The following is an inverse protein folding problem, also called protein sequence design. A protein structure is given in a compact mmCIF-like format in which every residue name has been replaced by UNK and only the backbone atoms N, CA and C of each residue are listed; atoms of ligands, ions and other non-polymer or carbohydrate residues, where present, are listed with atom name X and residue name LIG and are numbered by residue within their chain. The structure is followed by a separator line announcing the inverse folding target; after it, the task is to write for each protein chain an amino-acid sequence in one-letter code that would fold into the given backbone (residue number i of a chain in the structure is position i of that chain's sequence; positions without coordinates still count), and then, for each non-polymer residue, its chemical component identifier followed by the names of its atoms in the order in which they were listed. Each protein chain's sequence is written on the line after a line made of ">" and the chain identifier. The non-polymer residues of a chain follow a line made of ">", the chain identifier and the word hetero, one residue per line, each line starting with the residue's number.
data_IF_200172068848
#
_entry.id   IF_200172068848
#
_cell.length_a   1.000
_cell.length_b   1.000
_cell.length_c   1.000
_cell.angle_alpha   90.00
_cell.angle_beta   90.00
_cell.angle_gamma   90.00
#
_symmetry.space_group_name_H-M   'P 1'
#
loop_
_entity.id
_entity.type
_entity.pdbx_description
1 polymer ?
#
# COMPACT_ATOMS: atom_id res chain seq x y z
N UNK A 1 -12.70 -25.76 61.84
CA UNK A 1 -12.00 -26.14 61.26
C UNK A 1 -12.68 -27.10 60.24
N UNK A 2 -12.45 -26.94 59.81
CA UNK A 2 -12.48 -28.19 58.11
C UNK A 2 -12.14 -27.47 56.84
N UNK A 3 -10.45 -27.30 56.47
CA UNK A 3 -10.38 -27.34 54.90
C UNK A 3 -10.51 -28.51 54.66
N UNK A 4 -11.06 -27.90 53.31
CA UNK A 4 -11.54 -29.06 52.11
C UNK A 4 -10.95 -27.92 50.87
N UNK A 5 -9.82 -28.91 50.40
CA UNK A 5 -8.74 -28.63 49.46
C UNK A 5 -8.77 -28.82 47.99
N UNK A 6 -9.63 -27.67 46.97
CA UNK A 6 -9.53 -28.16 45.60
C UNK A 6 -8.55 -27.76 44.65
N UNK A 7 -7.52 -29.16 44.62
CA UNK A 7 -6.31 -28.98 43.77
C UNK A 7 -6.29 -28.27 42.49
N UNK A 8 -5.82 -27.49 42.71
CA UNK A 8 -5.67 -26.48 40.95
C UNK A 8 -4.35 -27.85 40.35
N UNK A 9 -5.31 -27.99 39.84
CA UNK A 9 -4.87 -29.13 38.05
C UNK A 9 -4.25 -27.84 37.21
N UNK A 10 -2.82 -27.37 37.18
CA UNK A 10 -2.37 -26.85 36.71
C UNK A 10 -2.14 -27.54 35.34
N UNK A 11 -2.85 -27.32 34.22
CA UNK A 11 -2.25 -28.33 32.97
C UNK A 11 -1.35 -27.33 32.46
N UNK A 12 -0.32 -28.06 32.36
CA UNK A 12 1.06 -27.35 31.73
C UNK A 12 0.75 -27.55 30.38
N UNK A 13 0.78 -25.79 30.02
CA UNK A 13 1.07 -25.53 28.55
C UNK A 13 2.59 -26.09 28.29
N UNK A 14 2.14 -27.30 27.67
CA UNK A 14 3.71 -27.79 26.44
C UNK A 14 3.95 -26.35 25.61
N UNK A 15 5.20 -26.09 26.09
CA UNK A 15 5.80 -25.25 25.44
C UNK A 15 5.62 -25.25 23.55
N UNK A 16 4.72 -24.80 22.71
CA UNK A 16 4.92 -25.08 21.73
C UNK A 16 6.08 -24.60 20.71
N UNK A 17 6.48 -25.25 19.79
CA UNK A 17 7.62 -24.63 19.12
C UNK A 17 7.84 -23.42 18.84
N UNK A 18 8.88 -22.70 18.81
CA UNK A 18 8.98 -20.95 18.68
C UNK A 18 9.12 -20.60 16.72
N UNK A 19 8.34 -21.91 16.14
CA UNK A 19 8.79 -21.56 14.80
C UNK A 19 7.43 -21.49 13.63
N UNK A 20 6.33 -20.82 13.82
CA UNK A 20 5.71 -20.47 13.11
C UNK A 20 5.67 -18.77 12.77
N UNK A 21 6.99 -18.39 12.59
CA UNK A 21 6.57 -17.43 11.45
C UNK A 21 7.33 -17.82 10.14
N UNK A 22 6.18 -17.93 8.87
CA UNK A 22 6.95 -17.87 7.57
C UNK A 22 7.82 -16.96 7.66
N UNK A 23 9.30 -16.91 7.24
CA UNK A 23 10.11 -15.95 7.12
C UNK A 23 9.46 -15.22 5.15
N UNK A 24 9.46 -13.89 5.55
CA UNK A 24 8.65 -13.14 4.32
C UNK A 24 7.37 -12.69 3.83
N UNK A 25 6.57 -13.05 5.00
CA UNK A 25 5.36 -12.33 5.00
C UNK A 25 5.49 -10.79 4.97
N UNK A 26 4.74 -10.00 4.00
CA UNK A 26 4.54 -8.78 3.80
C UNK A 26 5.01 -7.89 5.51
N UNK A 27 4.72 -7.90 6.21
CA UNK A 27 5.10 -8.51 7.62
C UNK A 27 5.63 -9.36 8.57
N UNK A 28 7.18 -9.92 8.30
CA UNK A 28 7.90 -10.42 9.04
C UNK A 28 7.02 -10.25 10.75
N UNK A 29 7.52 -11.34 11.58
CA UNK A 29 7.51 -11.06 12.86
C UNK A 29 8.41 -9.74 13.19
N UNK A 30 8.55 -8.85 14.10
CA UNK A 30 9.28 -7.66 14.71
C UNK A 30 10.96 -8.61 14.99
N UNK A 31 11.34 -9.38 14.22
CA UNK A 31 12.81 -9.41 14.67
C UNK A 31 13.58 -8.77 14.47
N UNK A 32 14.25 -7.91 15.43
CA UNK A 32 15.19 -6.91 15.85
C UNK A 32 15.93 -6.21 14.56
N UNK A 33 16.34 -7.12 13.51
CA UNK A 33 17.33 -6.55 12.93
C UNK A 33 16.90 -6.80 11.66
N UNK A 34 15.57 -7.29 11.05
CA UNK A 34 15.28 -7.33 9.78
C UNK A 34 14.40 -6.38 9.26
N UNK A 35 12.88 -6.42 10.19
CA UNK A 35 11.65 -5.55 9.71
C UNK A 35 12.21 -4.12 9.56
N UNK A 36 12.57 -3.84 10.64
CA UNK A 36 13.23 -2.39 11.26
C UNK A 36 14.30 -1.66 9.93
N UNK A 37 15.32 -2.98 9.38
CA UNK A 37 16.31 -2.57 8.78
C UNK A 37 15.62 -2.18 7.57
N UNK A 38 14.45 -3.10 7.31
CA UNK A 38 14.51 -3.00 5.38
C UNK A 38 13.26 -1.72 5.54
N UNK A 39 12.39 -1.30 6.51
CA UNK A 39 11.63 -0.01 6.30
C UNK A 39 12.70 1.24 6.77
N UNK A 40 13.82 1.02 7.32
CA UNK A 40 14.59 2.36 7.58
C UNK A 40 14.99 3.05 5.85
N UNK A 41 15.51 1.68 5.18
CA UNK A 41 16.03 1.65 4.03
C UNK A 41 15.03 2.33 2.68
N UNK A 42 13.56 1.53 2.79
CA UNK A 42 12.57 2.24 2.19
C UNK A 42 12.27 3.53 2.43
N UNK A 43 12.02 4.03 3.76
CA UNK A 43 11.77 5.57 4.13
C UNK A 43 13.25 6.71 3.74
N UNK A 44 14.43 6.40 3.94
CA UNK A 44 15.47 6.97 3.58
C UNK A 44 16.48 7.14 2.57
N UNK A 45 16.21 5.97 1.74
CA UNK A 45 16.41 6.01 0.22
C UNK A 45 15.42 5.90 -0.95
N UNK A 46 14.21 5.23 -0.53
CA UNK A 46 13.42 4.85 -2.11
C UNK A 46 12.12 5.84 -2.09
N UNK A 47 11.65 6.50 -0.19
CA UNK A 47 10.10 7.11 -0.39
C UNK A 47 10.57 8.54 0.17
N UNK A 48 11.77 9.16 0.01
CA UNK A 48 12.17 10.23 0.10
C UNK A 48 11.45 11.02 -0.42
N UNK A 49 10.90 12.61 -0.18
CA UNK A 49 9.92 13.81 -1.00
C UNK A 49 11.07 13.90 -1.84
N UNK A 50 12.39 13.97 -1.94
CA UNK A 50 12.99 14.37 -3.01
C UNK A 50 12.83 13.07 -4.22
N UNK A 51 12.85 11.92 -3.94
CA UNK A 51 12.80 10.38 -4.93
C UNK A 51 11.66 10.53 -4.91
N UNK A 52 10.66 10.88 -4.27
CA UNK A 52 9.33 11.15 -5.15
C UNK A 52 8.93 12.20 -5.83
N UNK A 53 9.43 12.76 -5.91
CA UNK A 53 9.52 14.36 -6.89
C UNK A 53 10.41 13.93 -8.16
N UNK A 54 11.48 13.20 -8.00
CA UNK A 54 12.45 13.18 -9.17
C UNK A 54 11.65 12.13 -10.11
N UNK A 55 10.45 10.93 -9.84
CA UNK A 55 9.45 10.40 -10.42
C UNK A 55 8.48 11.43 -11.07
N UNK A 56 8.12 12.68 -10.89
CA UNK A 56 7.03 13.41 -11.59
C UNK A 56 6.81 13.36 -12.90
N UNK A 57 8.05 13.13 -13.60
CA UNK A 57 7.89 13.09 -14.82
C UNK A 57 7.29 11.83 -15.68
N UNK A 58 7.49 10.29 -14.78
CA UNK A 58 7.08 9.29 -14.80
C UNK A 58 5.50 9.35 -14.80
N UNK A 59 5.06 10.21 -13.38
CA UNK A 59 3.43 10.28 -13.41
C UNK A 59 2.89 11.26 -14.50
N UNK A 60 3.47 12.20 -14.48
CA UNK A 60 2.29 13.14 -15.59
C UNK A 60 2.46 12.37 -17.49
N UNK A 61 3.34 11.70 -17.61
CA UNK A 61 3.62 10.89 -18.51
C UNK A 61 2.48 9.88 -18.75
N UNK A 62 2.51 8.98 -17.98
CA UNK A 62 1.48 8.19 -17.80
C UNK A 62 0.30 8.58 -17.64
N UNK A 63 -0.22 9.41 -16.59
CA UNK A 63 -1.73 10.67 -16.85
C UNK A 63 -1.77 10.86 -17.83
N UNK A 64 -1.35 11.55 -19.11
CA UNK A 64 -1.49 12.18 -20.20
C UNK A 64 -1.69 11.34 -21.42
N UNK A 65 -1.18 10.01 -21.29
CA UNK A 65 -1.55 8.48 -21.63
C UNK A 65 -2.73 8.12 -21.07
N UNK A 66 -3.05 8.18 -20.26
CA UNK A 66 -4.50 7.66 -19.82
C UNK A 66 -5.45 8.58 -20.21
N UNK A 67 -5.24 9.76 -19.71
CA UNK A 67 -6.69 11.09 -21.17
C UNK A 67 -6.21 10.63 -22.42
N UNK A 68 -5.44 10.42 -23.43
CA UNK A 68 -5.67 10.32 -24.41
C UNK A 68 -6.17 8.71 -24.71
N UNK A 69 -6.83 7.76 -24.25
CA UNK A 69 -6.55 6.75 -24.23
C UNK A 69 -8.32 7.04 -23.62
N UNK A 70 -9.08 7.89 -22.50
CA UNK A 70 -9.91 8.20 -22.84
C UNK A 70 -10.56 9.00 -23.47
N UNK A 71 -9.64 9.83 -23.95
CA UNK A 71 -10.69 11.19 -25.04
C UNK A 71 -10.94 10.23 -26.38
N UNK A 72 -9.92 9.32 -26.99
CA UNK A 72 -10.03 8.32 -27.71
C UNK A 72 -11.39 7.23 -27.79
N UNK A 73 -11.80 6.86 -26.68
CA UNK A 73 -13.03 5.95 -26.19
C UNK A 73 -13.87 6.82 -26.40
N UNK A 74 -14.14 7.70 -26.11
CA UNK A 74 -15.08 8.66 -25.65
C UNK A 74 -15.37 9.59 -27.20
N UNK A 75 -14.54 9.66 -28.00
CA UNK A 75 -14.83 10.17 -29.48
C UNK A 75 -15.37 9.02 -30.43
N UNK A 76 -15.50 8.01 -29.76
CA UNK A 76 -15.95 6.64 -30.25
C UNK A 76 -17.25 6.41 -29.76
N UNK A 77 -17.53 6.94 -28.70
CA UNK A 77 -19.33 7.25 -28.16
C UNK A 77 -18.77 5.91 -26.85
N UNK A 78 -18.56 5.04 -26.46
CA UNK A 78 -17.93 3.67 -26.09
C UNK A 78 -17.87 4.10 -24.50
N UNK A 79 -18.35 3.41 -23.85
CA UNK A 79 -18.30 2.93 -22.33
C UNK A 79 -17.08 2.99 -21.67
N UNK A 80 -16.87 3.71 -21.41
CA UNK A 80 -14.80 3.51 -20.19
C UNK A 80 -15.30 2.63 -19.38
N UNK A 81 -14.13 1.43 -19.05
CA UNK A 81 -14.25 0.92 -18.04
C UNK A 81 -12.83 1.92 -17.32
N UNK A 82 -13.06 2.40 -16.54
CA UNK A 82 -12.35 3.23 -15.84
C UNK A 82 -11.48 2.65 -14.02
N UNK A 83 -11.97 1.55 -14.21
CA UNK A 83 -11.33 0.61 -13.43
C UNK A 83 -10.02 -0.33 -13.58
N UNK A 84 -10.28 -0.64 -14.92
CA UNK A 84 -9.35 -1.39 -15.61
C UNK A 84 -8.32 -0.22 -15.72
N UNK A 85 -8.89 0.66 -16.31
CA UNK A 85 -7.52 1.96 -16.42
C UNK A 85 -6.96 2.64 -15.55
N UNK A 86 -7.74 2.40 -14.68
CA UNK A 86 -6.69 2.54 -13.35
C UNK A 86 -5.72 2.21 -12.57
N UNK A 87 -6.13 1.31 -12.62
CA UNK A 87 -5.46 -0.16 -12.12
C UNK A 87 -3.83 -0.67 -13.28
N UNK A 88 -4.36 -0.01 -14.44
CA UNK A 88 -3.33 0.07 -15.72
C UNK A 88 -2.08 1.32 -15.28
N UNK A 89 -2.94 2.21 -15.24
CA UNK A 89 -2.33 3.54 -14.77
C UNK A 89 -1.13 3.47 -13.75
N UNK A 90 -1.73 2.98 -12.21
CA UNK A 90 -1.03 2.65 -11.45
C UNK A 90 0.18 1.92 -11.43
N UNK A 91 0.00 0.54 -11.82
CA UNK A 91 0.39 -0.31 -12.36
C UNK A 91 1.76 0.10 -13.08
N UNK A 92 1.55 0.76 -14.29
CA UNK A 92 2.41 1.25 -15.04
C UNK A 92 3.75 2.71 -14.45
N UNK A 93 2.94 3.25 -13.04
CA UNK A 93 3.59 4.25 -12.45
C UNK A 93 4.44 3.23 -11.34
N UNK A 94 3.95 2.76 -10.53
CA UNK A 94 4.65 1.76 -9.66
C UNK A 94 5.80 1.01 -10.32
N UNK A 95 5.55 0.73 -11.24
CA UNK A 95 6.60 -0.53 -12.22
C UNK A 95 7.29 0.61 -12.73
N UNK A 96 7.23 1.60 -13.01
CA UNK A 96 8.36 2.24 -14.33
C UNK A 96 9.13 3.10 -13.02
N UNK A 97 8.35 3.72 -12.13
CA UNK A 97 9.25 3.79 -10.39
C UNK A 97 10.10 3.14 -9.94
N UNK A 98 9.64 1.96 -10.06
CA UNK A 98 11.06 1.05 -9.27
C UNK A 98 11.59 0.15 -10.05
N UNK A 99 11.46 -0.28 -11.82
CA UNK A 99 12.15 -1.10 -11.93
C UNK A 99 12.64 -0.28 -13.52
N UNK A 100 12.08 0.97 -13.38
CA UNK A 100 12.74 1.60 -14.97
C UNK A 100 11.72 1.42 -16.30
N UNK A 101 11.05 0.21 -16.19
CA UNK A 101 9.97 -0.59 -17.32
C UNK A 101 8.86 -0.36 -17.04
N UNK A 102 8.07 -0.68 -18.30
CA UNK A 102 6.71 -1.64 -18.34
C UNK A 102 6.97 -2.84 -18.09
N UNK A 103 6.53 -3.37 -17.38
CA UNK A 103 6.84 -4.90 -16.80
C UNK A 103 6.30 -5.61 -18.10
N UNK A 104 6.96 -6.98 -18.62
CA UNK A 104 6.18 -7.37 -19.37
C UNK A 104 5.18 -8.40 -18.55
N UNK A 105 5.53 -8.87 -17.60
CA UNK A 105 4.78 -9.93 -16.32
C UNK A 105 3.90 -9.10 -15.62
N UNK A 106 3.63 -7.12 -15.76
CA UNK A 106 2.55 -6.57 -15.28
C UNK A 106 1.01 -7.99 -14.42
N UNK A 107 1.02 -8.01 -16.05
CA UNK A 107 -0.97 -8.92 -15.48
C UNK A 107 -0.48 -10.15 -14.84
N UNK A 108 0.78 -10.75 -14.43
CA UNK A 108 0.55 -12.53 -13.89
C UNK A 108 0.94 -11.50 -12.91
N UNK A 109 2.18 -10.41 -12.52
CA UNK A 109 2.58 -10.43 -10.96
C UNK A 109 1.20 -9.88 -10.41
N UNK A 110 0.39 -9.23 -11.00
CA UNK A 110 -1.11 -8.40 -10.48
C UNK A 110 -1.79 -9.95 -9.65
N UNK A 111 -2.38 -10.50 -10.93
CA UNK A 111 -2.98 -12.00 -10.48
C UNK A 111 -2.25 -12.26 -9.25
N UNK A 112 -0.68 -12.92 -9.48
CA UNK A 112 -0.28 -13.28 -8.02
C UNK A 112 -0.47 -12.29 -7.04
N UNK A 113 -0.28 -11.20 -6.85
CA UNK A 113 -0.54 -10.35 -5.56
C UNK A 113 -1.69 -10.37 -5.41
N UNK A 114 -3.12 -10.26 -6.19
CA UNK A 114 -4.72 -10.41 -5.37
C UNK A 114 -5.22 -11.48 -5.65
N UNK A 115 -4.56 -12.93 -5.97
CA UNK A 115 -4.83 -14.63 -4.86
C UNK A 115 -4.07 -14.02 -3.38
N UNK A 116 -2.67 -13.52 -3.46
CA UNK A 116 -2.15 -13.30 -2.07
C UNK A 116 -2.86 -12.94 -1.45
N UNK A 117 -3.23 -11.83 -1.79
CA UNK A 117 -4.15 -10.48 -0.95
C UNK A 117 -5.80 -11.35 -0.59
N UNK A 118 -5.82 -11.80 -1.77
CA UNK A 118 -7.41 -12.61 -0.59
C UNK A 118 -7.11 -13.77 0.02
N UNK A 119 -6.08 -14.58 0.71
CA UNK A 119 -5.52 -15.26 1.05
C UNK A 119 -5.05 -15.15 2.45
N UNK A 120 -4.71 -13.91 2.47
CA UNK A 120 -3.94 -13.08 3.81
C UNK A 120 -4.97 -12.22 4.16
N UNK A 121 -5.40 -11.96 3.66
CA UNK A 121 -6.76 -10.41 4.23
C UNK A 121 -7.87 -11.44 4.75
N UNK A 122 -7.76 -12.55 5.10
CA UNK A 122 -9.15 -13.92 5.82
C UNK A 122 -7.93 -14.32 6.95
N UNK A 123 -8.78 -14.56 8.12
CA UNK A 123 -8.70 -15.28 9.73
C UNK A 123 -8.97 -16.78 8.70
N UNK A 124 -8.14 -17.81 8.69
CA UNK A 124 -8.27 -19.01 7.99
C UNK A 124 -8.17 -19.83 9.39
N UNK A 125 -8.77 -21.20 9.03
CA UNK A 125 -9.23 -22.09 9.83
C UNK A 125 -8.29 -22.07 10.92
N UNK A 126 -7.46 -22.10 10.30
CA UNK A 126 -5.91 -22.77 11.26
C UNK A 126 -5.14 -21.53 11.99
N UNK A 127 -6.01 -20.28 11.55
CA UNK A 127 -5.52 -18.93 12.46
C UNK A 127 -6.68 -19.21 13.94
N UNK A 128 -7.54 -19.51 13.46
CA UNK A 128 -8.66 -19.56 14.47
C UNK A 128 -8.36 -20.98 15.30
N UNK A 129 -7.92 -22.01 15.22
CA UNK A 129 -7.86 -22.97 15.54
C UNK A 129 -6.10 -23.83 15.33
N UNK A 130 -5.85 -23.07 15.98
CA UNK A 130 -3.98 -23.83 15.87
C UNK A 130 -3.44 -24.91 16.21
N UNK A 131 -4.28 -25.10 16.88
CA UNK A 131 -4.24 -26.77 17.73
C UNK A 131 -4.74 -27.92 17.09
N UNK A 132 -5.64 -27.48 15.81
CA UNK A 132 -6.43 -28.76 15.21
C UNK A 132 -4.80 -29.06 14.09
N UNK A 133 -4.67 -30.34 13.28
CA UNK A 133 -4.25 -30.64 12.81
C UNK A 133 -5.31 -30.83 11.38
N UNK A 134 -6.15 -30.83 12.11
CA UNK A 134 -7.81 -30.81 10.68
C UNK A 134 -7.82 -29.79 10.11
N UNK A 135 -7.44 -28.73 11.17
CA UNK A 135 -7.79 -26.90 10.68
C UNK A 135 -6.58 -26.62 9.51
N UNK A 136 -5.43 -27.34 10.07
CA UNK A 136 -4.55 -26.98 9.56
C UNK A 136 -4.14 -27.63 7.74
N UNK A 137 -4.62 -29.20 7.52
CA UNK A 137 -5.16 -29.19 6.74
C UNK A 137 -6.01 -29.24 5.85
N UNK A 138 -7.24 -28.73 6.17
CA UNK A 138 -8.24 -28.36 4.94
C UNK A 138 -8.38 -26.93 5.04
N UNK A 139 -7.16 -25.80 5.27
CA UNK A 139 -6.69 -24.88 5.14
C UNK A 139 -5.77 -24.90 3.88
N UNK A 140 -6.12 -25.35 2.24
CA UNK A 140 -5.67 -25.36 2.00
C UNK A 140 -4.97 -23.96 1.39
N UNK A 141 -5.09 -23.07 1.97
CA UNK A 141 -4.47 -21.76 1.99
C UNK A 141 -2.94 -21.67 1.80
N UNK A 142 -2.12 -22.23 2.83
CA UNK A 142 -1.04 -22.07 2.90
C UNK A 142 -0.21 -22.55 1.82
N UNK A 143 -1.03 -23.41 0.72
CA UNK A 143 0.20 -24.33 -0.42
C UNK A 143 -0.41 -23.20 -1.69
N UNK A 144 -1.27 -22.63 -1.96
CA UNK A 144 -1.67 -21.69 -2.77
C UNK A 144 -1.30 -20.60 -2.61
N UNK A 145 -0.82 -19.91 -1.16
CA UNK A 145 -0.23 -18.75 -0.82
C UNK A 145 1.15 -18.66 -1.00
N UNK A 146 1.82 -20.33 -0.54
CA UNK A 146 3.40 -20.22 -0.78
C UNK A 146 3.51 -20.22 -2.25
N UNK A 147 2.85 -21.06 -3.21
CA UNK A 147 2.62 -21.17 -4.32
C UNK A 147 2.70 -19.79 -5.40
N UNK A 148 2.16 -18.99 -4.89
CA UNK A 148 1.58 -17.78 -5.45
C UNK A 148 2.96 -16.85 -5.07
N UNK A 149 3.57 -16.57 -3.81
CA UNK A 149 4.83 -16.35 -3.57
C UNK A 149 5.75 -16.55 -4.10
N UNK A 150 6.16 -17.44 -4.45
CA UNK A 150 7.01 -18.69 -5.51
C UNK A 150 6.80 -17.64 -6.87
N UNK A 151 5.83 -17.63 -7.41
CA UNK A 151 5.88 -16.63 -8.25
C UNK A 151 5.94 -15.59 -8.71
N UNK A 152 5.48 -14.93 -7.44
CA UNK A 152 6.05 -13.46 -7.54
C UNK A 152 7.78 -13.26 -7.05
N UNK A 153 8.17 -13.73 -6.66
CA UNK A 153 9.84 -14.05 -6.34
C UNK A 153 10.48 -14.15 -7.42
N UNK A 154 9.86 -15.09 -8.60
CA UNK A 154 10.80 -15.59 -9.69
C UNK A 154 10.52 -14.23 -10.49
N UNK A 155 9.00 -13.81 -10.38
CA UNK A 155 8.71 -12.67 -11.48
C UNK A 155 10.02 -11.30 -11.40
N UNK A 156 10.13 -11.14 -9.83
CA UNK A 156 11.65 -9.98 -9.62
C UNK A 156 12.65 -10.55 -9.50
N UNK A 157 13.00 -11.58 -9.34
CA UNK A 157 13.92 -12.17 -9.46
C UNK A 157 14.51 -12.29 -11.17
N UNK A 158 13.79 -12.41 -11.84
CA UNK A 158 13.53 -12.09 -13.42
C UNK A 158 13.86 -10.81 -13.82
N UNK A 159 13.03 -9.51 -13.21
CA UNK A 159 13.44 -8.14 -13.07
C UNK A 159 14.99 -8.14 -12.83
N UNK A 160 15.14 -8.21 -11.81
CA UNK A 160 16.24 -8.09 -11.34
C UNK A 160 17.91 -8.22 -12.24
N UNK A 161 17.29 -9.71 -12.60
CA UNK A 161 18.04 -10.00 -13.64
C UNK A 161 18.41 -9.47 -14.76
N UNK A 162 17.05 -9.14 -15.59
CA UNK A 162 17.17 -8.18 -17.02
C UNK A 162 17.50 -7.22 -16.67
N UNK A 163 17.69 -6.18 -15.64
CA UNK A 163 17.93 -4.80 -15.41
C UNK A 163 19.54 -4.97 -14.81
N UNK A 164 20.12 -6.00 -14.57
CA UNK A 164 21.72 -6.08 -14.33
C UNK A 164 22.04 -6.49 -15.89
N UNK A 165 21.64 -7.08 -16.11
CA UNK A 165 22.12 -7.30 -17.52
C UNK A 165 22.02 -5.95 -18.85
N UNK A 166 21.08 -5.27 -18.35
CA UNK A 166 20.80 -4.00 -18.83
C UNK A 166 21.83 -2.88 -18.74
N UNK A 167 22.69 -2.51 -17.45
CA UNK A 167 23.52 -1.93 -16.66
C UNK A 167 24.85 -2.25 -17.04
N UNK A 168 25.15 -3.55 -17.63
CA UNK A 168 26.32 -4.16 -17.80
C UNK A 168 26.40 -3.44 -19.34
N UNK A 169 25.39 -3.74 -19.88
CA UNK A 169 25.84 -3.42 -21.78
C UNK A 169 25.38 -1.83 -21.91
N UNK A 170 24.93 -0.74 -20.72
CA UNK A 170 25.07 0.47 -21.00
C UNK A 170 26.21 1.05 -20.65
N UNK A 171 27.09 0.13 -19.69
CA UNK A 171 28.83 0.72 -19.57
C UNK A 171 29.70 0.97 -20.66
N UNK A 172 28.78 0.68 -21.91
CA UNK A 172 29.85 0.23 -22.92
C UNK A 172 29.86 1.90 -24.09
N UNK A 173 28.36 2.56 -23.76
CA UNK A 173 27.95 3.70 -24.79
C UNK A 173 28.06 5.21 -23.95
N UNK A 174 28.40 5.87 -24.85
CA UNK A 174 28.00 7.65 -25.05
C UNK A 174 27.33 8.06 -23.84
N UNK A 175 27.94 8.58 -22.56
CA UNK A 175 26.97 8.80 -21.43
C UNK A 175 26.05 9.57 -21.62
N UNK A 176 26.11 10.57 -22.55
CA UNK A 176 25.06 12.00 -22.74
C UNK A 176 23.70 11.15 -22.87
N UNK A 177 23.20 10.28 -23.67
CA UNK A 177 21.83 9.79 -23.98
C UNK A 177 21.47 8.80 -22.72
N UNK A 178 22.58 8.20 -22.03
CA UNK A 178 21.91 7.20 -20.92
C UNK A 178 21.05 8.04 -19.57
N UNK A 179 21.72 9.13 -19.71
CA UNK A 179 21.08 10.39 -18.58
C UNK A 179 19.56 10.43 -18.80
N UNK A 180 19.05 9.93 -20.07
CA UNK A 180 17.47 9.82 -19.99
C UNK A 180 17.18 8.21 -19.68
N UNK A 181 17.85 7.21 -19.13
CA UNK A 181 17.38 6.37 -18.41
C UNK A 181 17.60 6.90 -17.19
N UNK A 182 16.42 7.57 -16.55
CA UNK A 182 16.07 8.13 -15.20
C UNK A 182 16.25 6.77 -14.16
N UNK A 183 17.15 7.15 -13.48
CA UNK A 183 17.38 5.64 -12.20
C UNK A 183 15.87 5.66 -11.67
N UNK A 184 15.61 4.33 -11.51
CA UNK A 184 14.43 3.87 -11.14
C UNK A 184 15.07 3.17 -9.24
N UNK A 185 14.08 3.08 -8.61
CA UNK A 185 14.52 2.41 -7.16
C UNK A 185 15.43 1.35 -7.56
N UNK A 186 15.33 0.46 -8.16
CA UNK A 186 16.16 -1.00 -8.18
C UNK A 186 17.52 -0.33 -8.55
N UNK A 187 17.84 0.50 -9.55
CA UNK A 187 19.25 1.13 -9.76
C UNK A 187 20.07 1.52 -8.73
N UNK A 188 18.94 2.15 -7.86
CA UNK A 188 19.50 2.81 -6.71
C UNK A 188 19.91 1.67 -5.68
N UNK A 189 18.78 0.61 -5.55
CA UNK A 189 19.09 -0.39 -4.26
C UNK A 189 20.69 -1.42 -5.27
N UNK A 190 20.94 -1.71 -6.44
CA UNK A 190 21.73 -2.21 -6.73
C UNK A 190 22.92 -1.64 -6.82
N UNK A 191 22.91 -0.27 -7.20
CA UNK A 191 24.37 0.88 -6.91
C UNK A 191 24.81 1.01 -5.68
N UNK A 192 23.47 0.86 -4.29
CA UNK A 192 23.83 0.29 -2.83
C UNK A 192 24.42 -0.58 -2.38
N UNK A 193 24.44 -1.59 -3.04
CA UNK A 193 24.65 -3.16 -3.14
C UNK A 193 25.92 -3.31 -3.39
N UNK A 194 26.39 -2.53 -4.50
CA UNK A 194 28.02 -2.11 -4.77
C UNK A 194 28.69 -1.92 -4.39
N UNK A 195 28.71 -0.35 -3.81
CA UNK A 195 29.36 0.78 -3.01
C UNK A 195 29.09 -0.02 -1.82
N UNK A 196 28.66 -0.79 -1.29
CA UNK A 196 28.71 -1.24 0.32
C UNK A 196 28.52 -0.55 1.63
N UNK A 197 27.50 0.51 0.96
CA UNK A 197 27.12 2.00 2.14
C UNK A 197 26.63 1.79 2.88
N UNK A 198 25.57 1.18 3.12
CA UNK A 198 24.97 0.85 4.63
C UNK A 198 25.24 0.03 5.48
N UNK A 199 24.66 -0.04 6.92
CA UNK A 199 25.42 -1.24 8.21
C UNK A 199 24.61 -2.20 7.86
N UNK A 200 23.43 -2.02 6.87
CA UNK A 200 22.02 -3.37 6.49
C UNK A 200 23.19 -4.05 5.26
N UNK A 201 23.31 -5.03 5.30
CA UNK A 201 23.61 -5.95 4.32
C UNK A 201 22.34 -5.74 2.99
N UNK A 202 22.63 -5.30 1.79
CA UNK A 202 21.68 -5.07 0.96
C UNK A 202 22.11 -6.92 0.11
N UNK A 203 21.39 -7.61 0.67
CA UNK A 203 21.03 -8.90 -0.32
C UNK A 203 19.83 -8.79 -1.37
N UNK A 204 20.56 -9.85 -2.06
CA UNK A 204 19.20 -10.06 -3.38
C UNK A 204 17.78 -10.51 -2.48
N UNK A 205 17.89 -11.33 -2.05
CA UNK A 205 16.74 -11.45 -0.88
C UNK A 205 16.05 -10.08 -0.41
N UNK A 206 16.84 -9.15 -0.05
CA UNK A 206 16.19 -8.01 0.91
C UNK A 206 15.57 -6.99 -0.28
N UNK A 207 16.48 -6.81 -1.70
CA UNK A 207 15.62 -6.51 -2.82
C UNK A 207 14.48 -7.01 -3.05
N UNK A 208 14.33 -8.32 -3.36
CA UNK A 208 13.30 -9.06 -3.39
C UNK A 208 11.98 -8.72 -2.97
N UNK A 209 11.88 -8.35 -1.74
CA UNK A 209 11.26 -8.11 -0.34
C UNK A 209 11.09 -6.43 -0.34
N UNK A 210 11.62 -5.78 -0.70
CA UNK A 210 11.38 -4.52 -0.93
C UNK A 210 10.46 -4.01 -2.03
N UNK A 211 10.98 -4.67 -3.21
CA UNK A 211 9.89 -4.66 -4.35
C UNK A 211 8.73 -5.23 -4.28
N UNK A 212 8.47 -6.00 -3.59
CA UNK A 212 7.39 -7.01 -3.28
C UNK A 212 6.54 -6.11 -2.60
N UNK A 213 7.33 -5.29 -1.59
CA UNK A 213 6.33 -4.54 -0.78
C UNK A 213 5.36 -3.24 -1.24
N UNK A 214 6.79 -2.49 -2.21
CA UNK A 214 6.05 -1.42 -3.14
C UNK A 214 5.21 -1.63 -4.32
N UNK A 215 5.16 -2.97 -4.71
CA UNK A 215 4.23 -3.28 -5.67
C UNK A 215 3.03 -3.60 -4.90
N UNK A 216 2.90 -4.18 -3.93
CA UNK A 216 2.12 -4.44 -3.09
C UNK A 216 1.05 -3.21 -2.24
N UNK A 217 2.36 -2.43 -1.79
CA UNK A 217 1.59 -1.46 -1.04
C UNK A 217 1.05 -0.72 -2.10
N UNK A 218 1.73 0.28 -3.57
CA UNK A 218 1.38 1.13 -4.14
C UNK A 218 0.19 0.56 -5.06
N UNK A 219 0.15 -0.53 -5.49
CA UNK A 219 -0.77 -0.67 -6.57
C UNK A 219 -2.11 -0.90 -6.12
N UNK A 220 -2.72 -1.56 -5.89
CA UNK A 220 -4.24 -2.02 -5.33
C UNK A 220 -4.78 -0.50 -4.69
N UNK A 221 -4.20 -0.48 -3.49
CA UNK A 221 -4.68 1.29 -2.97
C UNK A 221 -4.90 2.29 -3.80
N UNK A 222 -3.72 2.42 -4.55
CA UNK A 222 -3.96 3.74 -5.32
C UNK A 222 -5.06 3.58 -6.11
N UNK A 223 -5.12 2.33 -6.94
CA UNK A 223 -6.21 1.75 -8.36
C UNK A 223 -7.27 2.04 -7.54
N UNK A 224 -7.48 1.71 -6.40
CA UNK A 224 -9.17 1.52 -5.77
C UNK A 224 -9.26 2.74 -5.55
N UNK A 225 -8.17 3.76 -4.47
CA UNK A 225 -9.04 5.11 -4.35
C UNK A 225 -9.17 5.98 -5.58
N UNK A 226 -8.33 5.74 -6.65
CA UNK A 226 -8.93 6.40 -8.04
C UNK A 226 -10.08 6.12 -8.49
N UNK A 227 -10.57 4.48 -8.73
CA UNK A 227 -11.48 4.32 -8.46
C UNK A 227 -12.77 4.30 -8.33
N UNK A 228 -12.71 4.56 -7.02
CA UNK A 228 -13.96 4.99 -6.21
C UNK A 228 -13.95 6.41 -5.93
N UNK A 229 -12.69 7.32 -5.62
CA UNK A 229 -13.32 8.73 -5.45
C UNK A 229 -14.20 9.27 -7.21
N UNK A 230 -13.37 8.32 -8.23
CA UNK A 230 -14.38 8.63 -9.46
C UNK A 230 -15.79 7.98 -9.87
N UNK A 231 -15.87 7.22 -9.13
CA UNK A 231 -17.60 6.48 -9.63
C UNK A 231 -18.07 7.04 -7.97
N UNK A 232 -17.49 8.05 -7.04
CA UNK A 232 -18.48 9.41 -6.03
C UNK A 232 -18.66 10.13 -6.78
N UNK A 233 -17.47 10.82 -7.91
CA UNK A 233 -17.87 12.29 -8.65
C UNK A 233 -19.08 12.07 -9.38
N UNK A 234 -18.98 10.89 -10.36
CA UNK A 234 -20.26 10.37 -11.14
C UNK A 234 -21.77 10.43 -10.85
N UNK A 235 -21.65 9.48 -9.85
CA UNK A 235 -22.63 9.66 -8.84
C UNK A 235 -22.98 10.99 -7.91
N UNK A 236 -22.41 12.10 -7.98
CA UNK A 236 -22.24 13.48 -7.23
C UNK A 236 -22.35 14.42 -8.34
N UNK A 237 -22.84 14.58 -9.33
CA UNK A 237 -22.98 15.37 -10.80
C UNK A 237 -22.71 16.97 -10.06
N UNK A 238 -23.44 17.69 -9.37
CA UNK A 238 -23.19 18.99 -8.07
C UNK A 238 -21.76 18.93 -7.96
N UNK A 239 -21.06 17.90 -7.25
CA UNK A 239 -19.67 18.29 -6.67
C UNK A 239 -18.73 18.03 -7.88
N UNK A 240 -19.24 16.76 -8.86
CA UNK A 240 -18.02 16.82 -10.07
C UNK A 240 -18.35 17.80 -10.55
N UNK A 241 -19.40 18.86 -10.67
CA UNK A 241 -18.98 20.19 -11.62
C UNK A 241 -18.42 21.43 -11.01
N UNK A 242 -18.39 21.05 -9.44
CA UNK A 242 -18.19 22.28 -8.70
C UNK A 242 -16.35 21.87 -8.70
N UNK A 243 -16.03 20.98 -8.73
CA UNK A 243 -14.66 20.17 -8.96
C UNK A 243 -14.07 21.02 -10.25
N UNK A 244 -14.76 20.71 -11.41
CA UNK A 244 -14.51 20.82 -13.02
C UNK A 244 -14.42 22.47 -13.40
N UNK A 245 -15.60 23.08 -12.43
CA UNK A 245 -15.49 24.51 -12.12
C UNK A 245 -14.09 25.47 -11.79
N UNK A 246 -13.74 24.84 -10.60
CA UNK A 246 -12.43 25.01 -9.78
C UNK A 246 -11.26 25.02 -10.63
N UNK A 247 -11.22 23.66 -11.14
CA UNK A 247 -9.63 22.98 -11.88
C UNK A 247 -10.11 24.69 -13.22
N UNK A 248 -11.31 24.85 -13.91
CA UNK A 248 -11.19 25.50 -14.89
C UNK A 248 -10.67 26.89 -14.67
N UNK A 249 -11.42 27.96 -13.64
CA UNK A 249 -10.83 28.76 -12.89
C UNK A 249 -9.36 28.88 -12.42
N UNK A 250 -8.68 27.73 -11.74
CA UNK A 250 -7.49 28.04 -11.50
C UNK A 250 -7.04 27.71 -12.54
N UNK A 251 -6.92 27.14 -13.55
CA UNK A 251 -6.06 26.44 -14.65
C UNK A 251 -6.08 27.58 -15.95
N UNK A 252 -7.31 28.43 -16.14
CA UNK A 252 -7.44 29.04 -17.26
C UNK A 252 -6.99 28.60 -18.59
N UNK A 253 -7.42 27.67 -19.04
CA UNK A 253 -7.20 27.10 -19.73
C UNK A 253 -5.78 26.26 -20.61
N UNK A 254 -4.70 26.49 -19.26
CA UNK A 254 -3.93 25.25 -19.47
C UNK A 254 -3.92 24.42 -19.71
N UNK A 255 -3.35 23.41 -21.47
CA UNK A 255 -3.71 22.73 -21.96
C UNK A 255 -2.63 21.22 -21.08
N UNK A 256 -1.84 21.56 -20.29
CA UNK A 256 -1.20 20.52 -19.77
C UNK A 256 -0.89 21.05 -18.17
N UNK A 257 -1.61 20.41 -17.32
CA UNK A 257 -1.55 20.53 -15.84
C UNK A 257 -0.50 19.56 -14.84
N UNK A 258 0.66 20.49 -14.61
CA UNK A 258 1.76 19.67 -13.77
C UNK A 258 1.44 19.39 -12.61
N UNK A 259 2.48 18.56 -11.38
CA UNK A 259 2.15 18.36 -10.35
C UNK A 259 2.12 19.76 -9.08
N UNK A 260 2.97 20.40 -9.65
CA UNK A 260 3.23 21.78 -8.67
C UNK A 260 1.60 22.62 -9.04
N UNK A 261 0.78 22.87 -10.03
CA UNK A 261 -0.07 23.72 -10.23
C UNK A 261 -1.31 22.56 -9.14
N UNK A 262 -0.76 21.33 -8.82
CA UNK A 262 -2.36 20.93 -7.97
C UNK A 262 -2.11 21.15 -6.65
N UNK A 263 -0.79 21.85 -5.96
CA UNK A 263 -0.16 22.45 -4.62
C UNK A 263 -1.94 23.24 -4.56
N UNK A 264 -2.25 24.18 -5.17
CA UNK A 264 -3.02 25.30 -5.18
C UNK A 264 -4.92 24.89 -5.01
N UNK A 265 -4.61 23.37 -5.03
CA UNK A 265 -6.47 22.95 -5.18
C UNK A 265 -7.23 22.61 -4.04
N UNK A 266 -7.35 23.39 -3.28
CA UNK A 266 -7.87 23.14 -1.44
C UNK A 266 -8.95 22.49 -1.85
N UNK A 267 -9.79 22.39 -2.85
CA UNK A 267 -11.37 21.89 -2.54
C UNK A 267 -11.47 20.46 -3.48
N UNK A 268 -10.20 20.32 -4.27
CA UNK A 268 -9.94 18.94 -4.83
C UNK A 268 -9.03 17.94 -3.86
N UNK A 269 -8.50 18.81 -3.36
CA UNK A 269 -8.03 17.76 -1.77
C UNK A 269 -8.79 17.27 -1.10
N UNK A 270 -9.63 18.24 -0.57
CA UNK A 270 -11.45 17.75 0.17
C UNK A 270 -11.67 16.46 -0.30
N UNK A 271 -11.97 16.82 -1.59
CA UNK A 271 -12.82 15.49 -2.23
C UNK A 271 -11.97 14.23 -2.29
N UNK A 272 -10.68 14.50 -2.00
CA UNK A 272 -9.97 13.07 -2.45
C UNK A 272 -9.85 12.54 -1.16
N UNK A 273 -9.69 13.48 0.09
CA UNK A 273 -9.61 13.28 1.66
C UNK A 273 -11.27 12.63 1.60
N UNK A 274 -12.06 12.90 1.70
CA UNK A 274 -13.52 12.67 1.85
C UNK A 274 -13.85 11.65 1.10
N UNK A 275 -13.50 10.91 -0.35
CA UNK A 275 -13.12 9.53 -0.56
C UNK A 275 -12.56 8.64 -0.16
N UNK A 276 -11.28 8.56 0.68
CA UNK A 276 -11.02 7.67 1.33
C UNK A 276 -11.35 7.28 2.64
N UNK A 277 -11.75 8.41 3.03
CA UNK A 277 -12.71 8.72 4.20
C UNK A 277 -14.20 7.26 4.53
N UNK A 278 -14.84 7.75 2.97
CA UNK A 278 -16.33 7.01 2.87
C UNK A 278 -15.71 5.61 2.10
N UNK A 279 -14.29 5.43 1.57
CA UNK A 279 -13.72 4.56 1.05
C UNK A 279 -12.35 4.09 1.03
N UNK A 280 -12.28 3.76 2.70
CA UNK A 280 -10.88 3.56 3.12
C UNK A 280 -10.28 2.09 2.19
N UNK A 281 -9.11 2.27 1.64
CA UNK A 281 -9.12 1.05 0.89
C UNK A 281 -8.56 -0.61 1.31
N UNK A 282 -7.84 0.20 2.86
CA UNK A 282 -7.79 -1.21 4.00
C UNK A 282 -8.21 -1.05 5.21
N UNK A 283 -9.93 -1.33 5.44
CA UNK A 283 -10.32 -1.08 6.45
C UNK A 283 -10.74 -1.17 7.79
N UNK A 284 -9.59 -2.55 7.84
CA UNK A 284 -8.87 -2.98 8.94
C UNK A 284 -7.11 -2.83 9.21
N UNK A 285 -6.79 -1.58 8.09
CA UNK A 285 -5.30 -1.73 8.32
C UNK A 285 -4.59 -3.16 8.09
N UNK A 286 -3.29 -2.99 8.33
CA UNK A 286 -2.39 -4.03 8.31
C UNK A 286 -2.55 -4.86 10.07
N UNK A 287 -2.93 -6.04 10.46
CA UNK A 287 -3.43 -6.72 11.67
C UNK A 287 -1.45 -6.16 12.59
N UNK A 288 -1.89 -5.92 14.03
CA UNK A 288 -0.41 -5.28 14.79
C UNK A 288 -0.37 -6.49 15.63
N UNK A 289 0.55 -7.15 16.01
CA UNK A 289 0.62 -8.10 17.20
C UNK A 289 1.39 -7.58 18.41
N UNK A 290 0.45 -7.62 19.22
CA UNK A 290 0.97 -7.37 20.82
C UNK A 290 2.47 -8.04 21.87
N UNK A 291 3.52 -6.98 21.47
CA UNK A 291 4.89 -7.72 21.60
C UNK A 291 5.40 -8.45 23.43
N UNK A 292 4.22 -7.77 24.55
CA UNK A 292 4.16 -7.56 25.64
C UNK A 292 2.79 -7.79 25.79
N UNK A 293 2.46 -8.39 27.15
CA UNK A 293 0.84 -8.08 27.70
C UNK A 293 0.57 -6.75 28.12
N UNK A 294 -0.57 -6.05 27.81
CA UNK A 294 -0.89 -4.85 27.77
C UNK A 294 -2.30 -4.42 27.90
N UNK A 295 -2.44 -3.46 29.29
CA UNK A 295 -3.58 -3.00 28.57
C UNK A 295 -4.11 -2.18 27.87
N UNK A 296 -5.26 -2.32 27.35
CA UNK A 296 -6.31 -1.56 26.46
C UNK A 296 -7.40 -1.18 26.56
N UNK A 297 -8.13 0.30 26.99
CA UNK A 297 -8.93 0.64 27.62
C UNK A 297 -9.58 0.14 28.83
N UNK A 298 -8.58 -0.53 29.79
CA UNK A 298 -8.77 -0.98 30.79
C UNK A 298 -8.88 -2.49 30.57
N UNK A 299 -8.42 -3.45 29.43
CA UNK A 299 -8.67 -4.69 29.13
C UNK A 299 -7.18 -5.35 29.02
N UNK A 300 -7.02 -6.22 29.76
CA UNK A 300 -5.60 -7.08 29.41
C UNK A 300 -6.08 -7.38 28.27
N UNK A 301 -4.66 -7.55 27.37
CA UNK A 301 -4.06 -7.85 26.11
C UNK A 301 -3.18 -8.92 26.21
N UNK A 302 -3.08 -9.17 26.45
CA UNK A 302 -1.50 -10.76 25.96
C UNK A 302 -1.17 -10.78 25.23
N UNK A 303 -0.13 -10.88 25.76
CA UNK A 303 1.40 -11.11 24.73
C UNK A 303 0.96 -12.17 23.14
N UNK A 304 1.37 -11.23 22.10
CA UNK A 304 0.97 -12.49 20.67
C UNK A 304 -0.70 -12.58 20.11
N UNK A 305 -1.22 -11.69 20.92
CA UNK A 305 -2.68 -11.25 20.68
C UNK A 305 -2.62 -10.08 19.19
N UNK A 306 -3.29 -10.75 18.08
CA UNK A 306 -3.60 -9.89 16.92
C UNK A 306 -4.76 -8.68 16.92
N UNK A 307 -4.12 -7.21 16.89
CA UNK A 307 -5.14 -6.40 16.83
C UNK A 307 -5.53 -5.63 15.54
N UNK A 308 -7.16 -5.76 14.94
CA UNK A 308 -6.79 -4.81 14.24
C UNK A 308 -7.56 -3.73 14.23
N UNK A 309 -7.49 -2.79 13.76
CA UNK A 309 -7.96 -1.36 13.79
C UNK A 309 -8.85 -0.84 13.25
N UNK A 310 -10.24 -0.89 13.01
CA UNK A 310 -11.22 -0.53 12.04
C UNK A 310 -11.55 0.59 12.00
N UNK A 311 -10.60 0.99 10.74
CA UNK A 311 -10.49 2.23 9.96
C UNK A 311 -11.49 2.68 9.42
N UNK A 312 -12.44 1.39 8.61
CA UNK A 312 -14.07 1.92 8.63
C UNK A 312 -14.64 2.46 9.01
N UNK A 313 -14.77 2.02 10.56
CA UNK A 313 -16.21 2.18 11.50
C UNK A 313 -15.18 3.50 11.97
N UNK A 314 -14.28 3.91 12.22
CA UNK A 314 -13.95 5.02 12.95
C UNK A 314 -13.88 6.35 11.60
N UNK A 315 -14.29 6.30 10.38
CA UNK A 315 -14.27 7.43 9.78
C UNK A 315 -15.57 7.59 9.09
N UNK A 316 -16.32 6.65 10.05
CA UNK A 316 -17.98 6.76 9.91
C UNK A 316 -18.58 7.00 11.23
N UNK A 317 -17.99 7.08 12.12
CA UNK A 317 -18.44 7.03 13.79
C UNK A 317 -18.79 8.60 13.76
N UNK A 318 -20.75 8.36 14.09
CA UNK A 318 -21.49 10.19 14.11
C UNK A 318 -21.06 10.94 15.30
N UNK A 319 -19.90 10.21 16.55
CA UNK A 319 -19.17 10.96 17.36
C UNK A 319 -18.22 11.56 16.42
N UNK A 320 -18.18 11.51 15.65
CA UNK A 320 -16.57 12.34 15.24
C UNK A 320 -17.33 13.20 13.47
N UNK A 321 -18.19 12.19 13.13
CA UNK A 321 -18.77 13.09 12.02
C UNK A 321 -19.97 13.26 11.58
N UNK A 322 -20.21 14.41 11.34
CA UNK A 322 -21.90 14.61 10.91
C UNK A 322 -22.11 14.20 9.55
N UNK A 323 -22.93 13.39 9.93
CA UNK A 323 -23.90 12.49 8.67
C UNK A 323 -22.85 11.68 7.99
N UNK A 324 -22.26 10.58 9.18
CA UNK A 324 -21.14 9.89 8.20
C UNK A 324 -21.74 8.40 7.39
N UNK A 325 -22.81 7.98 6.85
CA UNK A 325 -23.31 7.26 6.07
C UNK A 325 -23.84 8.53 4.67
N UNK A 326 -23.80 9.63 4.43
CA UNK A 326 -24.03 10.58 3.40
C UNK A 326 -23.45 11.59 2.97
N UNK A 327 -22.96 11.22 1.55
CA UNK A 327 -22.39 12.52 0.89
C UNK A 327 -22.98 13.17 0.15
N UNK A 328 -24.27 13.43 0.60
CA UNK A 328 -25.30 14.37 -0.36
C UNK A 328 -26.45 14.40 0.77
N UNK A 329 -26.61 15.38 1.14
CA UNK A 329 -28.25 16.18 1.92
C UNK A 329 -28.00 17.36 1.68
N UNK A 330 -29.04 18.56 1.60
CA UNK A 330 -29.28 20.15 1.01
C UNK A 330 -28.23 20.55 2.00
N UNK A 331 -28.07 21.88 1.50
CA UNK A 331 -28.08 22.68 2.66
C UNK A 331 -26.40 23.21 2.98
N UNK A 332 -25.72 21.90 3.60
CA UNK A 332 -24.44 21.83 4.05
C UNK A 332 -23.23 21.99 3.25
N UNK A 333 -22.76 23.78 3.95
CA UNK A 333 -21.48 23.66 3.32
C UNK A 333 -20.60 22.21 3.45
N UNK A 334 -19.63 21.75 2.91
CA UNK A 334 -18.75 20.76 3.38
C UNK A 334 -18.38 20.97 4.64
N UNK A 335 -18.56 20.11 5.40
CA UNK A 335 -18.39 21.42 7.26
C UNK A 335 -17.04 21.34 7.16
N UNK A 336 -16.15 22.37 7.31
CA UNK A 336 -14.93 22.89 7.78
C UNK A 336 -14.13 22.27 8.87
N UNK A 337 -13.90 20.79 8.72
CA UNK A 337 -13.06 20.48 9.80
C UNK A 337 -12.03 20.38 9.27
N UNK A 338 -11.43 21.40 9.47
CA UNK A 338 -9.92 21.54 9.97
C UNK A 338 -9.38 20.19 10.47
N UNK A 339 -9.11 18.94 9.48
CA UNK A 339 -8.87 17.98 9.64
C UNK A 339 -7.36 17.66 9.79
N UNK A 340 -6.23 18.74 9.82
CA UNK A 340 -5.03 19.23 9.92
C UNK A 340 -4.39 18.45 10.80
N UNK A 341 -5.21 17.67 12.18
CA UNK A 341 -4.80 16.82 12.99
C UNK A 341 -5.85 15.27 13.38
N UNK A 342 -6.85 14.82 12.53
CA UNK A 342 -7.33 13.92 12.54
C UNK A 342 -7.00 13.05 11.00
N UNK A 343 -7.03 13.76 10.18
CA UNK A 343 -6.65 13.20 8.62
C UNK A 343 -5.53 13.22 8.32
N UNK A 344 -4.63 13.98 8.13
CA UNK A 344 -3.29 14.05 8.43
C UNK A 344 -2.41 13.47 9.70
N UNK A 345 -3.30 13.57 10.92
CA UNK A 345 -2.69 12.74 11.78
C UNK A 345 -2.33 11.07 12.08
N UNK A 346 -3.71 10.70 11.26
CA UNK A 346 -4.44 8.99 10.78
C UNK A 346 -3.56 8.39 9.77
N UNK A 347 -3.20 9.09 9.02
CA UNK A 347 -2.74 8.74 7.73
C UNK A 347 -1.26 8.76 7.93
N UNK A 348 -1.08 10.06 8.37
CA UNK A 348 0.75 10.08 9.38
C UNK A 348 1.10 9.24 10.12
N UNK A 349 0.10 8.74 10.67
CA UNK A 349 0.08 7.83 12.30
C UNK A 349 -0.20 6.48 11.21
N UNK A 350 -0.91 5.96 10.21
CA UNK A 350 -0.45 4.95 9.45
C UNK A 350 0.64 4.85 8.87
N UNK A 351 1.48 5.78 8.11
CA UNK A 351 3.11 5.85 7.88
C UNK A 351 4.24 5.82 8.76
N UNK A 352 3.54 6.67 10.12
CA UNK A 352 4.28 6.84 10.88
C UNK A 352 5.07 6.21 12.46
N UNK A 353 3.69 5.53 12.38
CA UNK A 353 2.94 4.37 13.72
C UNK A 353 3.91 3.53 13.44
N UNK A 354 5.03 3.49 12.50
CA UNK A 354 6.49 3.28 13.06
C UNK A 354 7.56 3.84 13.67
N UNK A 355 7.27 4.92 14.87
CA UNK A 355 7.31 5.74 15.64
C UNK A 355 6.79 5.99 16.70
N UNK A 356 7.26 5.10 17.63
CA UNK A 356 7.03 5.10 18.92
C UNK A 356 8.46 5.16 19.51
N UNK A 357 8.92 6.08 20.01
CA UNK A 357 10.41 5.82 21.00
C UNK A 357 9.66 5.37 22.24
N UNK A 358 10.43 4.41 22.52
CA UNK A 358 10.61 4.12 23.89
C UNK A 358 10.11 4.85 25.32
#
# INVERSE_FOLDING_TARGET
>A
MEETGRSKKTIGLRKLPKNYGLPGTSCPPHTASGGASSRKLLTQELLTAARVRSFRRVREVEVARLVRDVSAAAASGAAVNLTGMGARLINDIVLRCSVGSRCRHREEYLAALHAMVRQTSGLSIADLFPSSKLASMVAMAPRSALANRKKMERIIEQIIQERKDQMETDTGGDQAAAVESKSCSLDDLLRLQKEGGPPIPITNQVIVVLLMNIFAGGSDTSSTTLTRTMAKLIRSLRVMAKVQAKLRQAFQGKSTITEDDIGKLSYFKMVIKESLRLHCPAPFLIPRKCHETSKIMGYDVPKGTSIFVNMWAICRDSKYWENPKNSCQRGSKPTIYNSKGITLSFFHLALDAGYVPA
#
